data_IF_717048171945
#
_entry.id   IF_717048171945
#
_cell.length_a   1.000
_cell.length_b   1.000
_cell.length_c   1.000
_cell.angle_alpha   90.00
_cell.angle_beta   90.00
_cell.angle_gamma   90.00
#
_symmetry.space_group_name_H-M   'P 1'
#
loop_
_entity.id
_entity.type
_entity.pdbx_description
1 polymer ?
#
# COMPACT_ATOMS: atom_id res chain seq x y z
N UNK A 1 36.29 -21.67 27.18
CA UNK A 1 35.02 -21.33 26.64
C UNK A 1 35.37 -21.42 25.72
N UNK A 2 34.08 -22.34 25.23
CA UNK A 2 33.92 -22.51 23.72
C UNK A 2 33.19 -21.77 23.22
N UNK A 3 33.95 -21.29 21.55
CA UNK A 3 33.14 -20.33 21.17
C UNK A 3 31.77 -20.05 21.05
N UNK A 4 31.50 -19.19 21.09
CA UNK A 4 29.92 -18.99 20.65
C UNK A 4 29.62 -19.66 19.48
N UNK A 5 29.02 -19.82 18.77
CA UNK A 5 28.06 -19.93 17.53
C UNK A 5 27.64 -19.47 17.17
N UNK A 6 27.80 -18.43 15.28
CA UNK A 6 27.30 -17.27 15.34
C UNK A 6 26.09 -17.72 15.32
N UNK A 7 25.21 -16.44 15.51
CA UNK A 7 23.78 -16.07 15.41
C UNK A 7 23.16 -16.43 13.83
N UNK A 8 22.55 -17.38 13.99
CA UNK A 8 21.67 -17.65 12.55
C UNK A 8 21.10 -16.65 12.09
N UNK A 9 20.22 -16.39 10.93
CA UNK A 9 19.56 -15.44 9.92
C UNK A 9 18.49 -14.85 11.05
N UNK A 10 17.44 -16.13 11.18
CA UNK A 10 16.23 -16.18 12.12
C UNK A 10 16.62 -15.30 13.31
N UNK A 11 17.39 -16.06 14.00
CA UNK A 11 18.27 -14.93 15.46
C UNK A 11 18.24 -13.21 15.41
N UNK A 12 18.96 -13.31 13.81
CA UNK A 12 19.23 -12.01 13.85
C UNK A 12 18.13 -10.99 13.07
N UNK A 13 16.74 -11.53 12.78
CA UNK A 13 15.89 -10.84 12.05
C UNK A 13 15.06 -11.09 13.50
N UNK A 14 14.72 -12.14 13.88
CA UNK A 14 13.88 -11.68 15.48
C UNK A 14 14.45 -10.83 16.44
N UNK A 15 15.48 -10.69 16.46
CA UNK A 15 16.24 -9.71 17.40
C UNK A 15 15.78 -8.01 16.54
N UNK A 16 15.50 -7.95 15.35
CA UNK A 16 15.04 -6.85 14.64
C UNK A 16 14.03 -6.31 14.96
N UNK A 17 12.97 -7.28 15.19
CA UNK A 17 11.78 -6.88 14.84
C UNK A 17 11.17 -6.13 16.26
N UNK A 18 11.74 -5.48 17.38
CA UNK A 18 11.70 -4.41 18.15
C UNK A 18 12.31 -3.41 17.93
N UNK A 19 13.14 -3.24 16.67
CA UNK A 19 13.65 -1.84 16.36
C UNK A 19 12.64 -1.40 14.87
N UNK A 20 12.05 -2.89 14.37
CA UNK A 20 11.18 -2.56 13.34
C UNK A 20 9.57 -2.29 14.14
N UNK A 21 9.02 -2.59 14.84
CA UNK A 21 8.12 -1.82 15.71
C UNK A 21 8.26 -0.65 15.95
N UNK A 22 9.30 -0.37 16.63
CA UNK A 22 9.89 1.50 17.12
C UNK A 22 9.82 2.38 16.32
N UNK A 23 9.87 2.02 14.64
CA UNK A 23 10.13 2.28 13.47
C UNK A 23 8.86 3.08 13.30
N UNK A 24 7.49 3.18 13.55
CA UNK A 24 5.82 3.06 13.42
C UNK A 24 5.48 3.98 14.52
N UNK A 25 5.87 3.25 16.04
CA UNK A 25 5.74 3.96 17.30
C UNK A 25 6.24 3.31 18.26
N UNK A 26 6.16 3.50 19.43
CA UNK A 26 6.85 2.95 20.87
C UNK A 26 5.45 1.60 21.12
N UNK A 27 4.73 2.04 20.97
CA UNK A 27 3.70 1.40 21.06
C UNK A 27 2.83 0.14 20.60
N UNK A 28 3.33 0.67 18.94
CA UNK A 28 2.53 -0.79 18.37
C UNK A 28 3.39 -1.88 18.67
N UNK A 29 2.28 -2.51 18.66
CA UNK A 29 2.45 -4.27 19.02
C UNK A 29 1.85 -5.20 18.06
N UNK A 30 2.54 -5.80 17.61
CA UNK A 30 2.35 -7.40 16.83
C UNK A 30 2.66 -8.42 17.02
N UNK A 31 2.15 -9.65 16.74
CA UNK A 31 3.09 -10.72 17.34
C UNK A 31 4.30 -10.74 16.10
N UNK A 32 4.79 -11.97 16.70
CA UNK A 32 6.86 -11.72 16.51
C UNK A 32 6.69 -12.73 15.05
N UNK A 33 7.19 -12.38 13.78
CA UNK A 33 6.79 -12.71 12.42
C UNK A 33 7.55 -13.82 12.38
N UNK A 34 7.07 -15.00 11.51
CA UNK A 34 7.48 -15.79 10.84
C UNK A 34 8.27 -15.95 10.23
N UNK A 35 9.38 -16.43 11.08
CA UNK A 35 10.63 -16.47 10.27
C UNK A 35 10.82 -17.90 9.43
N UNK A 36 10.91 -18.20 7.96
CA UNK A 36 11.32 -19.26 7.55
C UNK A 36 12.22 -20.03 7.13
N UNK A 37 12.42 -20.75 7.03
CA UNK A 37 14.26 -21.06 6.47
C UNK A 37 14.48 -21.74 5.37
N UNK A 38 13.03 -22.07 4.61
CA UNK A 38 12.97 -22.81 2.93
C UNK A 38 11.91 -21.95 2.45
N UNK A 39 12.06 -21.71 1.02
CA UNK A 39 11.27 -21.25 0.43
C UNK A 39 9.82 -22.23 0.35
N UNK A 40 9.81 -23.57 0.60
CA UNK A 40 8.72 -24.68 0.94
C UNK A 40 8.55 -24.16 2.15
N UNK A 41 8.90 -24.33 3.20
CA UNK A 41 8.10 -23.86 4.21
C UNK A 41 7.23 -22.44 4.23
N UNK A 42 7.79 -21.34 3.65
CA UNK A 42 7.19 -20.27 3.23
C UNK A 42 5.91 -20.18 1.95
N UNK A 43 6.21 -21.34 1.46
CA UNK A 43 4.54 -21.33 0.62
C UNK A 43 3.72 -22.05 1.66
N UNK A 44 4.08 -23.24 2.54
CA UNK A 44 3.00 -24.06 3.29
C UNK A 44 2.40 -23.05 4.03
N UNK A 45 2.67 -21.77 4.40
CA UNK A 45 2.37 -21.02 5.15
C UNK A 45 1.32 -20.05 3.84
N UNK A 46 1.23 -19.99 2.81
CA UNK A 46 0.89 -18.99 2.03
C UNK A 46 1.71 -18.10 1.15
N UNK A 47 2.63 -18.05 1.39
CA UNK A 47 3.60 -17.00 0.87
C UNK A 47 4.10 -17.63 -0.40
N UNK A 48 3.51 -16.78 -1.51
CA UNK A 48 3.48 -17.35 -2.93
C UNK A 48 4.44 -16.79 -3.73
N UNK A 49 5.64 -16.29 -4.41
CA UNK A 49 5.92 -15.01 -5.41
C UNK A 49 6.99 -14.06 -5.04
N UNK A 50 6.50 -14.03 -3.55
CA UNK A 50 8.01 -12.46 -2.72
C UNK A 50 8.78 -13.81 -1.53
N UNK A 51 9.66 -12.57 -1.09
CA UNK A 51 10.10 -13.06 -0.17
C UNK A 51 9.84 -12.45 1.32
N UNK A 52 8.50 -12.09 1.06
CA UNK A 52 7.49 -11.00 2.32
C UNK A 52 6.29 -11.51 2.27
N UNK A 53 5.07 -11.49 3.01
CA UNK A 53 3.79 -11.60 3.31
C UNK A 53 3.50 -10.45 4.53
N UNK A 54 2.23 -10.60 4.19
CA UNK A 54 1.51 -9.92 5.78
C UNK A 54 -0.38 -10.42 5.48
N UNK A 55 -0.59 -11.06 6.48
CA UNK A 55 -1.96 -11.53 6.81
C UNK A 55 -2.89 -10.59 7.46
N UNK A 56 -3.95 -9.86 6.62
CA UNK A 56 -4.35 -9.19 7.68
C UNK A 56 -5.58 -9.59 8.60
N UNK A 57 -5.44 -10.62 8.23
CA UNK A 57 -6.64 -11.52 9.76
C UNK A 57 -6.17 -11.48 10.43
N UNK A 58 -4.97 -12.44 10.80
CA UNK A 58 -4.24 -12.23 11.95
C UNK A 58 -2.93 -11.65 12.55
N UNK A 59 -3.03 -10.53 11.60
CA UNK A 59 -1.07 -9.29 11.28
C UNK A 59 -0.67 -10.39 11.35
N UNK A 60 -0.04 -11.76 11.07
CA UNK A 60 1.25 -11.95 10.96
C UNK A 60 1.81 -11.54 9.71
N UNK A 61 3.04 -11.23 10.22
CA UNK A 61 4.30 -11.03 8.85
C UNK A 61 5.02 -12.72 8.75
N UNK A 62 4.93 -13.01 7.52
CA UNK A 62 5.46 -14.33 7.16
C UNK A 62 6.75 -13.50 6.53
N UNK A 63 7.76 -14.42 6.68
CA UNK A 63 9.01 -13.58 5.60
C UNK A 63 10.15 -15.10 5.02
N UNK A 64 10.50 -15.21 3.86
CA UNK A 64 11.11 -16.50 3.68
C UNK A 64 12.93 -16.18 3.88
N UNK A 65 13.45 -16.60 4.98
CA UNK A 65 14.69 -16.52 4.68
C UNK A 65 15.47 -17.12 3.99
N UNK A 66 15.15 -17.97 3.17
CA UNK A 66 15.94 -18.68 1.71
C UNK A 66 16.04 -17.14 0.29
N UNK A 67 14.85 -17.02 0.44
CA UNK A 67 15.10 -15.99 -0.80
C UNK A 67 15.34 -14.56 -0.36
N UNK A 68 15.38 -14.08 0.78
CA UNK A 68 15.78 -13.10 1.57
C UNK A 68 17.59 -13.08 1.40
N UNK A 69 17.92 -14.45 1.46
CA UNK A 69 19.49 -14.75 1.27
C UNK A 69 19.60 -14.67 -0.28
N UNK A 70 18.97 -15.31 -0.71
CA UNK A 70 19.02 -15.26 -2.49
C UNK A 70 19.64 -13.94 -3.27
N UNK A 71 18.39 -12.73 -2.74
CA UNK A 71 18.58 -11.61 -2.77
C UNK A 71 19.43 -10.77 -2.20
N UNK A 72 20.34 -11.08 -1.59
CA UNK A 72 21.66 -10.49 -0.81
C UNK A 72 20.65 -9.31 0.01
N UNK A 73 19.97 -9.46 0.86
CA UNK A 73 19.55 -8.99 1.53
C UNK A 73 19.25 -9.06 3.08
N UNK A 74 19.90 -9.64 3.65
CA UNK A 74 20.19 -10.43 4.75
C UNK A 74 20.64 -9.16 5.77
N UNK A 75 21.19 -8.33 5.54
CA UNK A 75 21.64 -7.05 6.62
C UNK A 75 20.70 -6.03 6.61
N UNK A 76 19.49 -6.07 5.62
CA UNK A 76 18.09 -5.20 6.17
C UNK A 76 16.88 -5.63 6.84
N UNK A 77 17.20 -6.54 8.14
CA UNK A 77 15.80 -6.92 8.59
C UNK A 77 15.44 -5.55 9.58
N UNK A 78 15.57 -4.75 9.66
CA UNK A 78 14.82 -4.09 10.27
C UNK A 78 13.87 -3.08 9.35
N UNK A 79 14.46 -2.68 8.45
CA UNK A 79 13.85 -2.09 7.00
C UNK A 79 12.68 -2.96 6.50
N UNK A 80 13.41 -4.32 6.29
CA UNK A 80 12.40 -5.05 5.88
C UNK A 80 11.15 -5.59 6.73
N UNK A 81 11.02 -5.70 7.69
CA UNK A 81 10.15 -5.77 9.08
C UNK A 81 9.40 -4.77 9.19
N UNK A 82 9.89 -3.49 9.31
CA UNK A 82 9.13 -2.69 9.26
C UNK A 82 8.75 -1.94 8.05
N UNK A 83 8.84 -2.47 7.09
CA UNK A 83 7.48 -2.28 5.57
C UNK A 83 6.41 -3.09 5.87
N UNK A 84 6.46 -4.43 6.54
CA UNK A 84 5.61 -5.30 6.69
C UNK A 84 4.43 -4.89 7.41
N UNK A 85 5.15 -4.56 8.57
CA UNK A 85 4.57 -3.66 9.78
C UNK A 85 3.83 -2.88 9.38
N UNK A 86 4.45 -1.49 8.61
CA UNK A 86 3.57 -0.82 7.43
C UNK A 86 2.24 -0.82 7.15
N UNK A 87 1.88 -2.31 6.69
CA UNK A 87 0.86 -3.04 5.68
C UNK A 87 -0.20 -3.19 7.06
N UNK A 88 0.11 -3.11 8.64
CA UNK A 88 -1.24 -3.40 9.21
C UNK A 88 -1.36 -2.44 10.30
N UNK A 89 -0.46 -1.21 10.10
CA UNK A 89 -0.95 0.03 11.01
C UNK A 89 -0.54 1.59 10.39
N UNK A 90 -0.51 1.32 8.67
CA UNK A 90 -0.43 2.27 8.09
C UNK A 90 -1.27 2.47 7.21
N UNK A 91 -1.50 1.50 6.15
CA UNK A 91 -1.94 1.30 4.29
C UNK A 91 -1.66 -0.27 4.00
N UNK A 92 -2.58 -1.04 3.88
CA UNK A 92 -3.91 -1.01 4.13
C UNK A 92 -4.68 -0.91 5.39
N UNK A 93 -3.70 -0.98 6.65
CA UNK A 93 -3.91 -1.73 8.18
C UNK A 93 -5.12 -2.66 8.52
N UNK A 94 -5.89 -2.69 7.83
CA UNK A 94 -7.30 -3.60 7.53
C UNK A 94 -7.80 -4.34 6.49
N UNK A 95 -8.17 -5.35 6.39
CA UNK A 95 -8.58 -5.72 5.17
C UNK A 95 -9.90 -5.28 4.85
N UNK A 96 -10.75 -4.44 5.44
CA UNK A 96 -11.66 -3.69 5.24
C UNK A 96 -11.34 -2.41 4.51
N UNK A 97 -10.87 -1.71 4.70
CA UNK A 97 -9.62 -0.61 4.12
C UNK A 97 -9.23 -0.94 2.99
N UNK A 98 -8.18 -2.06 2.87
CA UNK A 98 -7.68 -2.85 1.52
C UNK A 98 -8.75 -2.70 0.48
N UNK A 99 -10.14 -3.82 0.79
CA UNK A 99 -11.37 -4.05 -0.26
C UNK A 99 -11.45 -2.48 -0.14
N UNK A 100 -11.94 -1.37 0.77
CA UNK A 100 -12.33 -0.26 0.40
C UNK A 100 -11.48 0.90 -0.88
N UNK A 101 -9.95 0.04 -1.16
CA UNK A 101 -9.27 0.88 -1.68
C UNK A 101 -9.55 0.11 -2.63
N UNK A 102 -9.89 -1.02 -2.88
CA UNK A 102 -9.88 -1.82 -4.30
C UNK A 102 -11.71 -1.60 -4.63
N UNK A 103 -12.52 -1.22 -4.35
CA UNK A 103 -14.15 -0.86 -4.80
C UNK A 103 -13.42 0.92 -5.01
N UNK A 104 -12.95 1.90 -4.36
CA UNK A 104 -12.39 2.79 -5.01
C UNK A 104 -11.32 2.70 -6.36
N UNK A 105 -11.03 2.39 -6.64
CA UNK A 105 -9.94 2.24 -7.97
C UNK A 105 -10.78 1.48 -9.39
N UNK A 106 -11.91 0.87 -8.62
CA UNK A 106 -12.54 0.09 -9.57
C UNK A 106 -12.93 0.71 -10.97
N UNK A 107 -13.52 2.03 -10.77
CA UNK A 107 -13.97 2.89 -12.03
C UNK A 107 -12.87 3.17 -12.93
N UNK A 108 -11.66 3.31 -12.14
CA UNK A 108 -10.48 3.65 -12.97
C UNK A 108 -10.16 2.64 -13.91
N UNK A 109 -10.32 1.58 -13.59
CA UNK A 109 -9.70 0.83 -14.19
C UNK A 109 -10.62 -0.27 -14.99
N UNK A 110 -11.52 0.14 -16.46
CA UNK A 110 -12.15 -0.57 -16.90
C UNK A 110 -11.30 -1.68 -17.70
N UNK A 111 -12.24 -2.84 -18.02
CA UNK A 111 -11.46 -4.38 -18.71
C UNK A 111 -9.99 -4.61 -18.02
N UNK A 112 -9.80 -3.77 -17.00
CA UNK A 112 -8.29 -4.38 -16.53
C UNK A 112 -8.09 -4.43 -14.88
N UNK A 113 -10.00 -4.80 -14.64
CA UNK A 113 -9.90 -5.15 -13.12
C UNK A 113 -9.30 -5.78 -12.27
N UNK A 114 -8.66 -7.01 -12.67
CA UNK A 114 -7.94 -7.72 -12.53
C UNK A 114 -6.49 -7.72 -11.45
N UNK A 115 -6.24 -6.21 -12.27
CA UNK A 115 -4.45 -5.82 -11.94
C UNK A 115 -4.95 -4.88 -10.75
N UNK A 116 -6.54 -4.40 -10.19
CA UNK A 116 -6.63 -4.11 -8.69
C UNK A 116 -5.86 -3.83 -7.72
N UNK A 117 -5.36 -5.39 -6.84
CA UNK A 117 -4.87 -5.92 -5.83
C UNK A 117 -3.27 -5.50 -6.24
N UNK A 118 -2.59 -5.61 -7.38
CA UNK A 118 -1.38 -5.05 -7.83
C UNK A 118 -1.52 -3.49 -7.44
N UNK A 119 -1.88 -2.59 -8.02
CA UNK A 119 -1.93 -1.21 -7.83
C UNK A 119 -2.03 -0.95 -6.71
N UNK A 120 -2.73 -1.25 -6.11
CA UNK A 120 -3.35 -0.86 -4.43
C UNK A 120 -1.71 -1.19 -3.36
N UNK A 121 -1.22 -2.62 -3.94
CA UNK A 121 -0.01 -3.19 -2.95
C UNK A 121 1.04 -1.88 -3.60
N UNK A 122 0.84 -1.78 -4.64
CA UNK A 122 2.27 -0.62 -5.20
C UNK A 122 1.74 0.66 -4.76
N UNK A 123 0.56 1.29 -4.14
CA UNK A 123 0.68 2.36 -3.78
C UNK A 123 0.88 2.50 -2.62
N UNK A 124 0.39 1.64 -1.93
CA UNK A 124 0.65 1.10 0.05
C UNK A 124 2.06 0.87 0.24
N UNK A 125 2.94 0.20 -0.72
CA UNK A 125 4.45 0.17 -0.73
C UNK A 125 4.87 1.61 -0.40
N UNK A 126 4.56 2.70 -1.69
CA UNK A 126 5.04 4.17 -1.79
C UNK A 126 4.66 4.94 -0.34
N UNK A 127 3.75 4.35 -0.03
CA UNK A 127 3.37 5.20 0.95
C UNK A 127 3.79 4.82 2.03
N UNK A 128 4.32 3.51 2.15
CA UNK A 128 5.39 2.90 3.56
C UNK A 128 6.35 2.99 3.78
N UNK A 129 6.98 3.08 2.06
CA UNK A 129 8.52 3.41 1.99
C UNK A 129 8.86 4.76 2.16
N UNK A 130 8.27 5.79 1.53
CA UNK A 130 8.64 7.28 1.69
C UNK A 130 8.47 7.25 3.31
N UNK A 131 7.41 6.77 4.08
CA UNK A 131 7.46 7.08 5.48
C UNK A 131 8.53 7.01 5.89
N UNK A 132 8.98 5.38 6.29
CA UNK A 132 9.99 4.71 6.85
C UNK A 132 11.42 5.35 6.33
N UNK A 133 11.50 5.99 5.10
CA UNK A 133 13.06 6.71 4.64
C UNK A 133 13.53 7.84 5.49
N UNK A 134 11.78 9.07 5.31
CA UNK A 134 11.80 9.92 6.23
C UNK A 134 11.73 10.14 7.11
N UNK A 135 10.92 9.27 7.82
CA UNK A 135 10.49 10.12 9.13
C UNK A 135 11.19 8.78 10.31
N UNK A 136 11.60 7.68 10.02
CA UNK A 136 12.36 6.97 10.51
C UNK A 136 13.78 7.19 10.40
N UNK A 137 13.86 7.50 9.17
CA UNK A 137 15.46 7.58 8.62
C UNK A 137 16.09 6.21 8.58
N UNK A 138 15.46 5.25 7.83
CA UNK A 138 15.33 3.73 7.65
C UNK A 138 16.43 3.70 6.20
N UNK A 139 17.07 2.33 5.75
CA UNK A 139 17.92 2.55 4.54
C UNK A 139 16.92 1.92 3.75
N UNK A 140 15.80 2.90 3.39
CA UNK A 140 15.17 2.10 1.87
C UNK A 140 15.37 2.50 0.66
N UNK A 141 16.62 3.65 0.67
CA UNK A 141 17.28 3.20 -0.70
C UNK A 141 18.15 2.09 -1.28
N UNK A 142 18.98 1.98 -0.23
CA UNK A 142 19.98 0.75 -0.24
C UNK A 142 18.97 -1.00 -0.14
N UNK A 143 18.11 -0.71 0.58
CA UNK A 143 17.12 -1.85 0.63
C UNK A 143 16.68 -2.26 -0.99
N UNK A 144 16.31 -0.98 -1.36
CA UNK A 144 15.48 -0.71 -2.88
C UNK A 144 17.01 -1.26 -3.99
N UNK A 145 17.97 -0.68 -3.62
CA UNK A 145 19.00 -1.12 -4.93
C UNK A 145 19.33 -2.24 -4.39
N UNK A 146 19.40 -3.54 -3.59
CA UNK A 146 19.26 -4.55 -3.80
C UNK A 146 18.64 -5.37 -3.95
N UNK A 147 17.67 -5.30 -3.73
CA UNK A 147 15.93 -5.79 -4.17
C UNK A 147 16.28 -5.58 -5.83
N UNK A 148 16.63 -4.14 -6.21
CA UNK A 148 16.48 -4.04 -8.02
C UNK A 148 17.98 -5.19 -8.75
N UNK A 149 19.00 -4.93 -7.93
CA UNK A 149 19.81 -5.75 -8.12
C UNK A 149 20.06 -7.62 -8.22
N UNK A 150 19.25 -7.81 -7.13
CA UNK A 150 18.78 -8.81 -7.31
C UNK A 150 17.85 -9.71 -8.01
N UNK A 151 17.01 -8.88 -8.62
CA UNK A 151 15.54 -8.93 -9.09
C UNK A 151 15.68 -9.05 -10.96
N UNK A 152 16.38 -10.33 -11.55
CA UNK A 152 16.45 -10.59 -12.41
C UNK A 152 15.75 -10.93 -13.25
N UNK A 153 14.40 -11.25 -13.18
CA UNK A 153 13.19 -11.55 -13.40
C UNK A 153 12.38 -10.98 -14.81
N UNK A 154 12.24 -11.63 -16.11
CA UNK A 154 11.60 -10.72 -17.08
C UNK A 154 12.75 -9.61 -17.99
N UNK A 155 12.38 -9.16 -18.61
CA UNK A 155 12.80 -7.82 -18.75
C UNK A 155 12.15 -6.65 -18.31
N UNK A 156 12.89 -5.56 -17.87
CA UNK A 156 12.24 -4.57 -17.22
C UNK A 156 11.15 -4.22 -17.84
N UNK A 157 9.21 -3.49 -17.43
CA UNK A 157 8.75 -3.08 -17.71
C UNK A 157 9.00 -1.46 -18.19
N UNK A 158 7.99 -0.62 -18.63
CA UNK A 158 7.63 0.85 -18.63
C UNK A 158 7.23 1.09 -16.96
N UNK A 159 6.53 0.11 -16.68
CA UNK A 159 5.75 0.45 -15.60
C UNK A 159 7.29 0.04 -14.31
N UNK A 160 7.45 -0.62 -14.64
CA UNK A 160 8.84 -0.93 -13.42
C UNK A 160 9.72 -0.02 -13.29
N UNK A 161 9.86 0.58 -14.75
CA UNK A 161 10.67 1.80 -14.96
C UNK A 161 9.89 3.15 -13.93
N UNK A 162 8.99 3.48 -14.33
CA UNK A 162 7.99 4.46 -13.62
C UNK A 162 7.79 4.15 -12.12
N UNK A 163 7.84 2.90 -12.10
CA UNK A 163 8.01 2.47 -10.25
C UNK A 163 9.00 3.01 -9.74
N UNK A 164 10.10 2.38 -10.22
CA UNK A 164 11.73 3.12 -9.84
C UNK A 164 11.50 4.09 -9.53
N UNK A 165 11.06 5.02 -10.46
CA UNK A 165 11.63 6.54 -10.98
C UNK A 165 11.01 7.50 -9.75
N UNK A 166 9.64 6.45 -9.63
CA UNK A 166 8.91 7.42 -8.49
C UNK A 166 9.64 7.31 -7.22
N UNK A 167 10.49 6.35 -6.37
CA UNK A 167 11.39 6.18 -5.53
C UNK A 167 12.43 6.76 -5.65
N UNK A 168 12.87 7.34 -6.45
CA UNK A 168 14.06 8.01 -7.07
C UNK A 168 13.67 9.81 -6.28
N UNK A 169 12.51 10.11 -6.88
CA UNK A 169 12.21 11.41 -7.01
C UNK A 169 11.57 11.31 -5.51
N UNK A 170 10.83 10.25 -4.87
CA UNK A 170 10.20 10.82 -3.19
C UNK A 170 11.70 10.89 -2.34
N UNK A 171 12.96 9.92 -2.95
CA UNK A 171 14.00 9.94 -1.93
C UNK A 171 14.99 10.99 -2.33
N UNK A 172 14.73 11.70 -3.50
CA UNK A 172 15.69 12.79 -3.75
C UNK A 172 17.21 12.26 -4.57
N UNK A 173 17.12 10.94 -4.94
CA UNK A 173 17.94 10.02 -5.87
C UNK A 173 18.86 10.43 -6.72
N UNK A 174 20.01 10.58 -7.21
CA UNK A 174 20.15 10.68 -8.66
C UNK A 174 19.35 10.02 -9.48
N UNK A 175 19.01 10.49 -10.82
CA UNK A 175 18.37 9.70 -11.94
C UNK A 175 18.91 8.96 -12.34
N UNK A 176 18.49 7.37 -12.26
CA UNK A 176 18.80 6.56 -12.63
C UNK A 176 19.56 5.80 -11.78
N UNK A 177 19.73 5.86 -10.53
CA UNK A 177 20.14 5.04 -9.24
C UNK A 177 19.54 3.89 -9.35
N UNK A 178 18.19 3.81 -9.10
CA UNK A 178 17.31 2.11 -9.54
C UNK A 178 17.19 2.02 -10.67
N UNK A 179 16.81 2.72 -11.88
CA UNK A 179 16.15 2.94 -13.08
C UNK A 179 17.24 2.26 -14.06
N UNK A 180 18.72 2.67 -12.94
CA UNK A 180 19.78 2.48 -14.14
C UNK A 180 19.52 3.03 -15.98
N UNK A 181 20.24 1.98 -16.28
CA UNK A 181 20.04 1.90 -18.60
C UNK A 181 18.60 1.84 -18.85
N UNK A 182 17.88 1.69 -18.28
CA UNK A 182 16.56 1.30 -18.70
C UNK A 182 15.60 2.46 -18.58
N UNK A 183 16.29 4.00 -17.77
CA UNK A 183 15.56 4.97 -18.02
C UNK A 183 15.95 5.67 -19.25
N UNK A 184 15.07 6.13 -20.44
CA UNK A 184 15.99 6.87 -21.11
C UNK A 184 16.85 8.12 -20.77
N UNK A 185 17.90 8.39 -21.50
CA UNK A 185 18.75 9.32 -21.64
C UNK A 185 17.61 11.13 -20.93
N UNK A 186 17.74 12.06 -20.39
CA UNK A 186 17.01 13.01 -20.37
C UNK A 186 17.81 13.89 -21.78
N UNK A 187 16.53 14.39 -22.86
CA UNK A 187 16.96 15.09 -23.58
C UNK A 187 17.33 16.31 -23.47
N UNK A 188 18.46 16.55 -24.03
CA UNK A 188 18.99 18.18 -23.45
C UNK A 188 18.11 19.02 -23.54
N UNK A 189 18.04 20.32 -22.75
CA UNK A 189 16.55 21.14 -22.90
C UNK A 189 17.17 21.81 -23.88
N UNK A 190 16.37 21.86 -25.52
CA UNK A 190 16.40 22.61 -26.38
C UNK A 190 16.85 24.32 -25.83
N UNK A 191 17.67 24.76 -25.75
CA UNK A 191 17.89 26.31 -25.60
C UNK A 191 16.65 27.07 -26.29
N UNK A 192 15.94 28.02 -25.31
CA UNK A 192 14.87 28.71 -26.12
C UNK A 192 15.36 29.43 -27.17
N UNK A 193 14.14 29.21 -28.09
CA UNK A 193 14.85 29.47 -29.56
C UNK A 193 14.13 31.12 -29.48
N UNK A 194 15.74 31.94 -29.82
CA UNK A 194 15.79 33.61 -29.47
C UNK A 194 15.44 33.33 -31.30
N UNK A 195 14.39 34.03 -31.45
CA UNK A 195 13.39 34.12 -32.61
C UNK A 195 14.52 34.74 -33.88
N UNK A 196 14.85 34.05 -34.47
CA UNK A 196 15.91 34.66 -35.52
C UNK A 196 16.07 33.43 -36.88
N UNK A 197 15.60 33.54 -37.90
CA UNK A 197 15.52 33.21 -39.53
C UNK A 197 15.74 31.97 -39.78
N UNK A 198 14.41 31.30 -40.25
CA UNK A 198 14.68 30.20 -40.78
C UNK A 198 14.77 30.32 -42.50
N UNK A 199 15.93 29.97 -43.10
CA UNK A 199 16.14 29.59 -44.33
C UNK A 199 16.33 28.25 -44.56
N UNK A 200 15.94 27.28 -45.13
CA UNK A 200 16.27 26.12 -45.78
C UNK A 200 17.32 24.94 -45.89
N UNK A 201 17.13 23.69 -45.35
CA UNK A 201 17.38 22.57 -45.90
C UNK A 201 16.68 21.53 -45.14
N UNK A 202 15.45 20.84 -45.10
CA UNK A 202 14.51 20.23 -45.09
C UNK A 202 14.03 18.98 -45.83
N UNK A 203 14.90 18.05 -46.05
CA UNK A 203 14.20 16.84 -46.85
C UNK A 203 15.43 15.79 -46.60
N UNK A 204 15.52 15.10 -46.11
CA UNK A 204 16.94 13.97 -45.78
C UNK A 204 16.75 13.28 -44.16
N UNK A 205 16.03 13.46 -43.37
CA UNK A 205 16.40 13.10 -41.73
C UNK A 205 15.44 12.22 -41.57
N UNK A 206 14.39 12.31 -42.38
CA UNK A 206 12.74 12.02 -42.32
C UNK A 206 12.90 10.44 -41.56
N UNK A 207 13.75 9.33 -41.61
CA UNK A 207 13.15 7.93 -41.14
C UNK A 207 13.83 7.37 -40.14
N UNK A 208 15.32 8.27 -39.77
CA UNK A 208 16.19 7.97 -38.68
C UNK A 208 15.68 9.23 -37.19
N UNK A 209 14.70 9.75 -37.48
CA UNK A 209 14.03 10.50 -36.42
C UNK A 209 12.87 9.66 -36.03
N UNK A 210 11.95 9.17 -36.30
CA UNK A 210 10.79 8.89 -36.16
C UNK A 210 10.93 7.53 -34.82
N UNK A 211 12.11 6.73 -34.64
CA UNK A 211 12.29 5.58 -33.84
C UNK A 211 13.06 6.32 -32.50
N UNK A 212 13.73 7.58 -32.88
CA UNK A 212 14.30 8.54 -31.52
C UNK A 212 13.68 9.11 -30.98
N UNK A 213 12.47 9.85 -31.78
CA UNK A 213 11.24 10.75 -31.25
C UNK A 213 10.53 10.01 -30.76
N UNK A 214 9.95 8.71 -30.88
CA UNK A 214 9.04 7.98 -30.11
C UNK A 214 9.80 7.38 -28.94
N UNK A 215 11.00 7.21 -29.37
CA UNK A 215 12.17 6.46 -27.82
C UNK A 215 11.98 7.87 -26.50
N UNK A 216 11.96 8.92 -26.80
CA UNK A 216 12.40 10.00 -26.31
C UNK A 216 10.59 11.10 -26.16
N UNK A 217 9.70 10.68 -26.70
CA UNK A 217 8.63 10.59 -26.21
C UNK A 217 8.03 10.40 -24.70
N UNK A 218 8.06 8.62 -25.10
CA UNK A 218 8.46 7.76 -23.97
C UNK A 218 8.89 8.06 -23.10
N UNK A 219 9.94 8.93 -22.63
CA UNK A 219 11.22 9.12 -22.05
C UNK A 219 10.35 10.73 -21.19
N UNK A 220 9.71 10.99 -21.72
CA UNK A 220 9.07 12.23 -21.02
C UNK A 220 7.75 11.98 -20.30
N UNK A 221 7.27 10.97 -20.73
CA UNK A 221 5.66 10.94 -20.13
C UNK A 221 6.23 9.77 -19.27
N UNK A 222 7.88 9.17 -18.80
CA UNK A 222 7.25 8.46 -17.24
C UNK A 222 8.13 9.54 -16.71
N UNK A 223 8.56 10.19 -17.09
CA UNK A 223 9.16 11.55 -16.12
C UNK A 223 7.96 12.36 -15.73
N UNK A 224 7.16 12.77 -16.48
CA UNK A 224 6.28 13.59 -16.02
C UNK A 224 5.26 12.88 -14.98
N UNK A 225 5.10 11.82 -15.47
CA UNK A 225 3.95 10.42 -14.59
C UNK A 225 5.08 10.29 -13.11
N UNK A 226 5.87 9.86 -13.07
CA UNK A 226 6.56 9.41 -11.60
C UNK A 226 6.78 11.48 -10.86
N UNK A 227 6.80 12.38 -11.18
CA UNK A 227 6.46 13.48 -10.73
C UNK A 227 5.21 13.84 -10.17
N UNK A 228 4.35 13.21 -10.93
CA UNK A 228 2.77 13.24 -10.58
C UNK A 228 2.51 12.45 -9.41
N UNK A 229 3.39 10.88 -9.40
CA UNK A 229 2.95 10.20 -8.48
C UNK A 229 3.77 10.55 -7.45
N UNK A 230 4.72 11.24 -7.57
CA UNK A 230 5.47 11.30 -6.29
C UNK A 230 4.95 12.29 -5.34
N UNK A 231 4.15 13.40 -5.96
CA UNK A 231 3.12 14.67 -5.82
C UNK A 231 2.03 13.54 -4.73
N UNK A 232 1.13 12.77 -5.68
CA UNK A 232 0.12 12.31 -5.71
C UNK A 232 0.68 11.33 -4.03
N UNK A 233 1.46 10.44 -4.12
CA UNK A 233 2.07 9.51 -2.59
C UNK A 233 1.94 11.12 -1.69
N UNK A 234 2.92 11.74 -1.47
CA UNK A 234 3.27 13.32 -0.47
C UNK A 234 1.88 13.65 -0.22
N UNK A 235 1.17 14.43 -1.18
CA UNK A 235 -0.61 14.69 -1.02
C UNK A 235 -1.18 14.39 -0.22
N UNK A 236 -1.36 12.70 -0.13
CA UNK A 236 -1.94 12.09 -0.20
C UNK A 236 -1.66 10.67 1.33
N UNK A 237 -0.56 10.97 1.96
CA UNK A 237 -0.15 9.88 2.50
C UNK A 237 -1.33 10.07 3.65
N UNK A 238 -1.80 11.06 4.82
CA UNK A 238 -2.14 11.16 5.71
C UNK A 238 -4.01 10.13 5.55
N UNK A 239 -4.65 10.00 4.28
CA UNK A 239 -5.50 10.08 4.12
C UNK A 239 -5.64 8.82 2.50
N UNK A 240 -4.94 8.09 2.60
CA UNK A 240 -4.36 7.48 1.33
C UNK A 240 -5.51 6.55 0.28
N UNK A 241 -6.55 6.37 0.83
CA UNK A 241 -7.32 6.00 0.34
C UNK A 241 -8.08 7.10 -0.19
N UNK A 242 -8.21 8.11 -0.87
CA UNK A 242 -8.32 9.43 -1.96
C UNK A 242 -7.27 9.63 -2.58
N UNK A 243 -6.04 8.95 -2.54
CA UNK A 243 -4.89 9.16 -3.95
C UNK A 243 -5.12 7.85 -4.88
N UNK A 244 -5.37 6.39 -4.16
CA UNK A 244 -5.38 5.21 -4.33
C UNK A 244 -6.35 4.99 -6.28
N UNK A 245 -7.35 5.67 -6.84
CA UNK A 245 -7.57 6.07 -8.12
C UNK A 245 -7.21 6.72 -9.02
N UNK A 246 -6.67 7.65 -8.65
CA UNK A 246 -6.16 8.68 -9.05
C UNK A 246 -4.65 7.89 -9.55
N UNK A 247 -3.96 6.98 -8.69
CA UNK A 247 -2.68 6.39 -8.73
C UNK A 247 -3.38 5.69 -9.95
N UNK A 248 -4.17 4.99 -10.18
CA UNK A 248 -5.17 3.54 -10.82
C UNK A 248 -4.78 4.22 -12.30
N UNK A 249 -5.65 5.46 -12.15
CA UNK A 249 -5.55 6.15 -13.65
C UNK A 249 -4.39 6.71 -14.09
N UNK A 250 -3.47 6.63 -13.71
CA UNK A 250 -2.39 7.34 -13.78
C UNK A 250 -1.18 5.88 -14.44
N UNK A 251 -1.77 5.31 -13.68
CA UNK A 251 -0.86 3.66 -14.09
C UNK A 251 -1.08 2.54 -15.14
N UNK A 252 -2.83 3.17 -15.27
CA UNK A 252 -3.91 2.74 -16.48
C UNK A 252 -3.31 2.09 -17.86
N UNK A 253 -2.44 3.12 -18.71
CA UNK A 253 -1.85 3.18 -19.88
C UNK A 253 -0.89 2.16 -19.91
N UNK A 254 0.05 2.18 -18.70
CA UNK A 254 1.10 1.21 -18.70
C UNK A 254 0.89 -0.33 -19.05
N UNK A 255 -0.34 -0.84 -18.08
CA UNK A 255 -1.20 -1.71 -17.84
C UNK A 255 -1.89 -2.25 -19.72
N UNK A 256 -2.44 -1.36 -20.09
CA UNK A 256 -2.93 -1.40 -21.83
C UNK A 256 -2.21 -2.02 -22.56
N UNK A 257 -0.11 -0.87 -22.39
CA UNK A 257 0.62 -0.91 -23.61
C UNK A 257 1.07 -2.83 -23.21
N UNK A 258 1.49 -3.55 -21.67
CA UNK A 258 2.21 -4.58 -21.78
C UNK A 258 1.31 -5.46 -20.98
N UNK A 259 0.64 -6.39 -21.14
CA UNK A 259 -0.11 -7.12 -20.57
C UNK A 259 1.40 -8.04 -19.30
N UNK A 260 2.35 -8.06 -19.66
CA UNK A 260 3.53 -8.64 -19.07
C UNK A 260 3.93 -7.36 -18.23
N UNK A 261 3.36 -6.62 -17.76
CA UNK A 261 3.62 -5.68 -17.17
C UNK A 261 4.57 -5.85 -15.38
N UNK A 262 3.69 -6.31 -15.57
CA UNK A 262 3.88 -6.96 -13.79
C UNK A 262 4.39 -8.28 -13.58
N UNK A 263 5.03 -9.09 -14.02
CA UNK A 263 5.95 -9.56 -14.27
C UNK A 263 7.16 -9.71 -13.21
N UNK A 264 7.84 -8.51 -13.39
CA UNK A 264 9.12 -8.19 -12.20
C UNK A 264 8.21 -7.67 -10.86
N UNK A 265 6.97 -7.33 -10.92
CA UNK A 265 6.60 -6.38 -10.05
C UNK A 265 6.11 -7.61 -8.63
N UNK A 266 5.47 -8.62 -9.12
CA UNK A 266 5.56 -10.28 -8.36
C UNK A 266 6.18 -10.13 -7.33
N UNK A 267 7.84 -10.35 -7.21
CA UNK A 267 8.70 -9.98 -6.10
C UNK A 267 8.35 -8.87 -4.90
N UNK A 268 7.54 -7.95 -5.24
CA UNK A 268 6.53 -6.53 -4.46
C UNK A 268 5.50 -6.63 -3.83
N UNK A 269 4.82 -7.89 -4.23
CA UNK A 269 3.32 -8.23 -4.49
C UNK A 269 3.08 -8.83 -2.52
N UNK A 270 3.37 -8.06 -1.72
CA UNK A 270 3.39 -8.68 -0.12
C UNK A 270 2.13 -9.02 0.28
N UNK A 271 0.94 -8.38 -0.14
CA UNK A 271 -0.64 -7.82 -0.21
C UNK A 271 -1.27 -9.12 -1.00
N UNK A 272 -0.59 -9.42 -1.85
CA UNK A 272 -1.55 -10.74 -2.85
C UNK A 272 -2.38 -11.23 -2.23
N UNK A 273 -2.19 -12.03 -1.14
CA UNK A 273 -3.42 -12.84 -0.39
C UNK A 273 -3.65 -12.52 0.90
N UNK A 274 -3.74 -11.32 1.05
CA UNK A 274 -3.47 -10.95 2.31
C UNK A 274 -4.66 -10.62 3.41
N UNK A 275 -5.87 -10.30 2.52
CA UNK A 275 -7.44 -11.25 3.06
C UNK A 275 -7.82 -11.94 3.18
N UNK A 276 -7.04 -13.31 2.34
CA UNK A 276 -7.47 -14.83 2.69
C UNK A 276 -7.97 -14.89 3.83
N UNK A 277 -9.19 -15.53 3.90
CA UNK A 277 -9.59 -15.87 5.15
C UNK A 277 -10.05 -14.94 6.25
N UNK A 278 -10.26 -13.78 5.65
CA UNK A 278 -10.58 -12.67 6.41
C UNK A 278 -11.98 -12.16 5.83
N UNK A 279 -12.55 -11.45 6.67
CA UNK A 279 -14.09 -11.25 6.30
C UNK A 279 -14.28 -9.60 6.61
N UNK A 280 -14.03 -8.81 5.49
CA UNK A 280 -14.47 -7.25 5.26
C UNK A 280 -15.66 -7.06 6.05
N UNK A 281 -16.44 -6.24 6.57
CA UNK A 281 -18.11 -5.87 6.69
C UNK A 281 -18.36 -4.45 5.78
N UNK A 282 -19.82 -4.60 6.07
CA UNK A 282 -19.92 -2.85 4.94
C UNK A 282 -19.53 -3.21 3.36
N UNK A 283 -19.51 -3.95 3.20
CA UNK A 283 -18.65 -3.88 1.50
C UNK A 283 -20.18 -3.85 0.48
N UNK A 284 -21.64 -3.96 1.31
CA UNK A 284 -22.69 -3.88 0.74
C UNK A 284 -23.17 -2.78 0.28
N UNK A 285 -23.27 -1.80 0.75
CA UNK A 285 -23.14 0.00 0.33
C UNK A 285 -21.96 0.17 -0.27
N UNK A 286 -22.36 1.16 -1.40
CA UNK A 286 -21.37 2.11 -2.09
C UNK A 286 -21.25 3.08 -0.65
N UNK A 287 -19.87 3.50 -0.65
CA UNK A 287 -18.92 4.91 -0.13
C UNK A 287 -19.77 6.24 -1.34
N UNK A 288 -19.90 7.08 -0.81
CA UNK A 288 -20.15 8.42 -1.69
C UNK A 288 -18.91 8.85 -2.27
N UNK A 289 -17.33 8.44 -1.43
CA UNK A 289 -16.32 8.70 -2.29
C UNK A 289 -15.90 7.40 -3.35
N UNK A 290 -16.38 6.46 -3.57
CA UNK A 290 -16.74 5.85 -4.59
C UNK A 290 -17.45 6.44 -6.46
N UNK A 291 -18.15 7.31 -6.02
CA UNK A 291 -18.84 8.06 -6.68
C UNK A 291 -18.42 9.57 -7.63
N UNK A 292 -16.66 9.54 -6.68
CA UNK A 292 -16.21 11.03 -7.04
C UNK A 292 -15.11 10.70 -7.81
N UNK A 293 -15.63 11.95 -9.24
CA UNK A 293 -14.93 11.51 -10.44
C UNK A 293 -13.51 11.56 -10.16
N UNK A 294 -13.23 10.33 -10.77
CA UNK A 294 -11.43 9.92 -10.74
C UNK A 294 -10.95 10.75 -11.68
N UNK A 295 -10.22 12.02 -11.17
CA UNK A 295 -9.34 12.42 -12.41
C UNK A 295 -7.81 12.16 -12.45
N UNK A 296 -7.35 11.94 -13.31
CA UNK A 296 -5.79 12.07 -13.35
C UNK A 296 -5.10 13.07 -13.03
N UNK A 297 -3.93 12.70 -12.26
CA UNK A 297 -3.23 13.72 -11.68
C UNK A 297 -2.43 14.90 -11.87
N UNK A 298 -2.19 15.05 -13.36
CA UNK A 298 -2.10 15.98 -13.89
C UNK A 298 -2.99 16.82 -14.09
N UNK A 299 -4.85 16.70 -14.19
CA UNK A 299 -5.75 17.61 -13.92
C UNK A 299 -5.58 17.88 -12.69
N UNK A 300 -5.32 17.63 -11.82
CA UNK A 300 -5.99 17.67 -10.23
C UNK A 300 -5.12 18.70 -10.04
N UNK A 301 -5.81 20.25 -10.03
CA UNK A 301 -5.38 21.11 -9.02
C UNK A 301 -4.74 21.04 -7.63
N UNK A 302 -5.23 20.33 -7.12
CA UNK A 302 -4.69 19.95 -5.92
C UNK A 302 -2.95 19.66 -5.27
N UNK A 303 -3.03 18.96 -6.70
CA UNK A 303 -1.61 18.62 -7.32
C UNK A 303 -0.33 19.73 -7.53
N UNK A 304 -1.18 20.94 -7.98
CA UNK A 304 -0.03 21.81 -8.81
C UNK A 304 1.12 22.39 -8.03
N UNK A 305 2.06 22.92 -9.25
CA UNK A 305 3.62 23.12 -8.18
C UNK A 305 3.14 24.10 -7.22
N UNK A 306 2.00 25.09 -7.97
CA UNK A 306 2.15 26.33 -7.11
C UNK A 306 0.78 25.93 -5.71
N UNK A 307 0.88 24.87 -5.30
CA UNK A 307 -0.41 24.47 -4.56
C UNK A 307 0.17 24.87 -3.24
N UNK A 308 0.30 25.75 -2.17
CA UNK A 308 0.84 25.80 -1.22
C UNK A 308 0.83 24.84 -0.16
N UNK A 309 2.13 24.30 0.22
CA UNK A 309 3.04 23.66 0.62
C UNK A 309 2.82 23.25 2.40
N UNK A 310 2.62 24.59 2.50
CA UNK A 310 1.92 24.61 4.34
C UNK A 310 0.69 24.97 4.77
N UNK A 311 -0.33 24.75 4.45
CA UNK A 311 -1.63 24.76 4.83
C UNK A 311 -1.26 24.64 6.75
N UNK A 312 -1.33 25.58 7.30
CA UNK A 312 -1.64 25.33 8.59
C UNK A 312 -2.89 24.78 9.01
N UNK A 313 -2.91 23.44 9.53
CA UNK A 313 -4.63 22.28 9.96
C UNK A 313 -5.81 23.04 10.75
N UNK A 314 -5.42 24.11 10.69
CA UNK A 314 -6.20 25.06 11.24
C UNK A 314 -7.51 25.77 10.38
N UNK A 315 -6.64 25.92 9.00
CA UNK A 315 -7.82 26.22 7.95
C UNK A 315 -8.01 25.50 7.27
N UNK A 316 -8.56 24.10 7.61
CA UNK A 316 -9.43 23.42 6.55
C UNK A 316 -10.56 24.30 6.95
N UNK A 317 -11.03 24.35 5.68
CA UNK A 317 -12.38 25.73 5.49
C UNK A 317 -13.17 24.35 6.71
N UNK A 318 -14.22 25.00 7.56
CA UNK A 318 -14.98 24.70 8.28
C UNK A 318 -16.18 23.44 7.95
N UNK A 319 -15.93 22.42 7.88
CA UNK A 319 -16.90 21.14 6.90
C UNK A 319 -17.94 22.02 6.40
N UNK A 320 -17.69 22.25 5.35
CA UNK A 320 -19.04 22.78 4.81
C UNK A 320 -20.49 22.31 4.94
N UNK A 321 -21.20 22.00 6.16
CA UNK A 321 -22.72 21.65 5.65
C UNK A 321 -23.56 21.91 4.08
N UNK A 322 -22.74 21.52 3.49
CA UNK A 322 -23.24 20.81 2.28
C UNK A 322 -24.69 19.84 3.15
N UNK A 323 -25.55 20.31 3.29
CA UNK A 323 -26.66 19.45 3.00
C UNK A 323 -26.29 18.18 1.91
N UNK A 324 -25.27 17.35 1.76
CA UNK A 324 -25.60 16.30 1.42
C UNK A 324 -26.94 15.91 1.78
N UNK A 325 -28.09 15.98 0.84
CA UNK A 325 -29.05 15.15 1.51
C UNK A 325 -28.71 13.42 1.28
N UNK A 326 -28.64 12.82 1.97
CA UNK A 326 -28.37 11.19 2.83
C UNK A 326 -29.53 10.77 1.27
N UNK A 327 -29.22 10.51 0.34
CA UNK A 327 -29.49 9.64 -0.48
C UNK A 327 -29.05 8.10 -0.30
N UNK A 328 -30.01 7.73 0.25
CA UNK A 328 -29.62 6.21 0.44
C UNK A 328 -28.54 5.45 -0.59
N UNK A 329 -27.34 5.38 0.03
CA UNK A 329 -25.96 4.86 -0.70
C UNK A 329 -26.32 3.76 -1.54
N UNK A 330 -26.54 3.89 -2.88
CA UNK A 330 -26.46 2.81 -3.80
C UNK A 330 -25.94 1.29 -3.18
N UNK A 331 -26.95 0.45 -3.30
CA UNK A 331 -26.00 -1.00 -2.31
C UNK A 331 -25.57 -1.62 -3.84
N UNK A 332 -24.48 -2.52 -4.00
CA UNK A 332 -23.99 -2.84 -4.63
C UNK A 332 -25.01 -4.21 -4.95
N UNK A 333 -24.97 -4.52 -6.44
CA UNK A 333 -25.76 -6.29 -6.39
C UNK A 333 -24.57 -7.18 -6.11
N UNK A 334 -24.98 -8.87 -5.60
CA UNK A 334 -24.32 -10.12 -5.09
C UNK A 334 -23.50 -10.42 -6.03
N UNK A 335 -22.84 -9.99 -7.37
CA UNK A 335 -22.27 -10.13 -8.31
C UNK A 335 -20.94 -9.57 -8.00
N UNK A 336 -20.84 -7.85 -7.63
CA UNK A 336 -20.53 -6.70 -7.93
C UNK A 336 -19.38 -6.77 -6.46
N UNK A 337 -20.54 -7.26 -5.47
CA UNK A 337 -19.75 -7.31 -4.19
C UNK A 337 -19.02 -8.78 -4.01
N UNK A 338 -19.23 -9.95 -4.94
CA UNK A 338 -18.52 -11.29 -4.68
C UNK A 338 -16.84 -10.60 -5.34
N UNK A 339 -17.45 -10.21 -6.57
CA UNK A 339 -16.40 -9.88 -7.57
C UNK A 339 -15.33 -9.07 -6.65
N UNK A 340 -15.98 -8.36 -5.89
CA UNK A 340 -15.16 -7.02 -4.85
C UNK A 340 -14.16 -7.79 -3.88
N UNK A 341 -14.92 -8.88 -3.11
CA UNK A 341 -14.63 -9.88 -2.31
C UNK A 341 -13.50 -10.76 -3.13
N UNK A 342 -13.69 -11.17 -4.33
CA UNK A 342 -12.46 -12.20 -4.53
C UNK A 342 -11.27 -11.53 -5.11
N UNK A 343 -11.31 -10.32 -5.29
CA UNK A 343 -10.15 -8.97 -5.54
C UNK A 343 -9.40 -8.80 -4.56
N UNK A 344 -10.19 -9.06 -3.31
CA UNK A 344 -9.41 -8.83 -2.26
C UNK A 344 -8.90 -10.35 -1.65
N UNK A 345 -8.75 -10.87 -2.25
CA UNK A 345 -8.06 -12.28 -2.16
C UNK A 345 -8.84 -13.26 -1.12
N UNK A 346 -10.57 -13.08 -1.42
CA UNK A 346 -11.24 -14.10 -0.44
C UNK A 346 -11.94 -15.41 -1.47
N UNK A 347 -11.76 -16.30 -1.36
CA UNK A 347 -12.00 -17.50 -1.94
C UNK A 347 -13.32 -18.13 -1.73
N UNK A 348 -14.21 -17.27 -2.32
CA UNK A 348 -15.94 -17.52 -2.15
C UNK A 348 -16.66 -17.96 -3.65
N UNK A 349 -17.29 -18.72 -3.68
CA UNK A 349 -18.26 -18.93 -4.87
C UNK A 349 -19.27 -18.27 -4.70
N UNK A 350 -20.09 -18.01 -6.07
CA UNK A 350 -21.11 -17.42 -6.01
C UNK A 350 -22.21 -17.43 -5.40
N UNK A 351 -22.59 -18.92 -4.75
CA UNK A 351 -23.76 -18.88 -3.81
C UNK A 351 -23.59 -18.15 -2.04
N UNK A 352 -21.99 -18.78 -2.29
CA UNK A 352 -21.34 -18.19 -0.37
C UNK A 352 -21.58 -16.28 -0.73
N UNK A 353 -20.75 -15.71 -1.75
CA UNK A 353 -21.04 -14.52 -2.00
C UNK A 353 -22.60 -13.62 -1.95
N UNK A 354 -23.67 -14.90 -2.41
CA UNK A 354 -24.77 -14.31 -2.42
C UNK A 354 -25.39 -14.23 -0.57
N UNK A 355 -25.26 -15.94 -0.32
CA UNK A 355 -25.53 -15.63 0.97
C UNK A 355 -24.77 -14.97 1.99
N UNK A 356 -23.70 -14.24 1.69
CA UNK A 356 -23.18 -13.26 3.17
C UNK A 356 -23.38 -11.82 2.72
N UNK A 357 -23.94 -11.70 1.30
CA UNK A 357 -24.09 -10.48 0.80
C UNK A 357 -25.88 -10.41 1.61
N UNK A 358 -26.58 -11.18 1.12
CA UNK A 358 -28.03 -11.05 1.70
C UNK A 358 -28.09 -11.05 3.48
N UNK A 359 -27.13 -11.51 4.00
CA UNK A 359 -26.63 -11.88 5.30
C UNK A 359 -26.60 -10.46 5.91
N UNK A 360 -25.45 -9.76 5.11
CA UNK A 360 -24.98 -8.61 5.74
C UNK A 360 -26.32 -7.41 5.61
N UNK A 361 -26.80 -7.50 4.32
CA UNK A 361 -28.31 -6.86 4.19
C UNK A 361 -29.53 -7.01 5.16
N UNK A 362 -29.46 -7.96 5.55
CA UNK A 362 -30.81 -8.17 6.36
C UNK A 362 -30.12 -7.95 8.19
N UNK A 363 -28.69 -7.75 8.34
CA UNK A 363 -28.31 -7.95 9.48
C UNK A 363 -28.85 -6.13 10.23
N UNK A 364 -29.15 -5.22 10.05
CA UNK A 364 -30.11 -4.09 10.27
C UNK A 364 -31.44 -4.15 10.25
N UNK A 365 -32.06 -5.65 10.39
CA UNK A 365 -33.56 -5.71 9.91
C UNK A 365 -33.59 -7.08 11.05
N UNK A 366 -32.44 -7.65 11.57
CA UNK A 366 -32.77 -8.47 12.74
C UNK A 366 -33.20 -8.45 13.88
N UNK A 367 -33.87 -8.57 14.28
CA UNK A 367 -34.39 -8.63 15.57
C UNK A 367 -33.33 -8.84 16.44
N UNK A 368 -32.61 -7.83 17.37
CA UNK A 368 -30.89 -8.08 18.24
C UNK A 368 -31.74 -9.34 19.24
N UNK A 369 -31.58 -10.71 19.07
CA UNK A 369 -31.53 -11.33 20.25
C UNK A 369 -30.22 -10.54 21.93
N UNK A 370 -31.24 -11.13 22.47
CA UNK A 370 -30.23 -10.69 23.89
C UNK A 370 -28.68 -11.05 23.57
N UNK A 371 -27.38 -11.05 22.88
CA UNK A 371 -26.40 -11.26 22.81
C UNK A 371 -25.56 -10.24 23.98
N UNK A 372 -24.56 -11.04 24.72
CA UNK A 372 -23.65 -10.83 25.35
C UNK A 372 -23.30 -9.84 24.12
N UNK A 373 -22.34 -8.62 24.83
CA UNK A 373 -21.53 -7.98 24.08
C UNK A 373 -20.38 -8.50 23.39
N UNK A 374 -20.49 -9.04 21.88
CA UNK A 374 -19.55 -9.71 21.70
C UNK A 374 -18.02 -8.56 21.54
N UNK A 375 -16.88 -9.23 22.06
CA UNK A 375 -15.57 -8.50 22.74
C UNK A 375 -14.62 -8.44 21.53
N UNK A 376 -15.43 -8.74 20.04
CA UNK A 376 -14.69 -8.80 19.23
C UNK A 376 -15.00 -7.87 17.90
N UNK A 377 -13.79 -7.16 17.87
CA UNK A 377 -13.84 -6.54 16.40
C UNK A 377 -12.75 -7.71 15.89
N UNK A 378 -13.11 -7.85 14.18
CA UNK A 378 -12.49 -9.21 13.60
C UNK A 378 -11.65 -8.36 12.48
N UNK A 379 -11.43 -7.42 13.23
CA UNK A 379 -9.97 -6.64 12.28
C UNK A 379 -8.94 -6.10 13.87
N UNK A 380 -8.10 -7.14 14.06
CA UNK A 380 -7.21 -7.03 15.03
C UNK A 380 -6.81 -5.26 15.26
N UNK A 381 -6.47 -4.93 16.36
CA UNK A 381 -6.26 -3.51 16.54
C UNK A 381 -4.97 -3.52 17.20
N UNK A 382 -4.00 -3.01 16.51
CA UNK A 382 -2.61 -3.16 16.37
C UNK A 382 -1.70 -2.59 17.84
N UNK A 383 -2.81 -1.44 18.66
CA UNK A 383 -2.24 -0.97 19.62
C UNK A 383 -1.91 -1.83 20.58
N UNK A 384 -2.44 -3.44 20.92
CA UNK A 384 -1.85 -4.06 22.15
C UNK A 384 -2.41 -4.29 23.44
N UNK A 385 -3.52 -3.05 23.33
CA UNK A 385 -4.60 -3.31 24.72
C UNK A 385 -6.20 -3.66 24.47
N UNK A 386 -6.12 -4.57 25.58
CA UNK A 386 -6.82 -5.46 25.79
C UNK A 386 -7.98 -4.51 26.75
N UNK A 387 -8.76 -4.56 26.25
CA UNK A 387 -9.76 -4.52 27.88
C UNK A 387 -9.50 -5.32 28.90
N UNK A 388 -9.88 -4.57 30.19
CA UNK A 388 -9.79 -4.99 31.94
C UNK A 388 -10.79 -5.38 32.19
N UNK A 389 -11.17 -6.01 32.61
CA UNK A 389 -12.41 -6.74 32.89
C UNK A 389 -12.56 -7.14 34.67
N UNK A 390 -13.78 -6.66 34.95
CA UNK A 390 -14.00 -7.09 36.34
C UNK A 390 -13.92 -8.20 37.02
N UNK A 391 -12.75 -8.59 37.07
CA UNK A 391 -12.13 -10.46 37.24
C UNK A 391 -11.27 -10.40 36.55
N UNK A 392 -10.27 -10.09 36.22
CA UNK A 392 -9.00 -9.75 35.66
C UNK A 392 -8.17 -9.01 36.82
N UNK A 393 -6.76 -9.77 37.06
CA UNK A 393 -6.05 -9.41 37.79
C UNK A 393 -5.80 -7.67 38.18
N UNK A 394 -6.10 -6.94 39.03
CA UNK A 394 -6.12 -5.31 39.00
C UNK A 394 -4.65 -4.98 38.98
N UNK A 395 -3.76 -5.57 38.60
CA UNK A 395 -1.95 -5.12 38.70
C UNK A 395 -2.10 -5.38 37.11
N UNK A 396 -2.57 -5.71 36.31
CA UNK A 396 -2.48 -5.87 34.84
C UNK A 396 -3.32 -4.42 34.62
N UNK A 397 -3.92 -3.64 34.92
CA UNK A 397 -4.58 -2.77 34.65
C UNK A 397 -3.57 -1.50 34.25
N UNK A 398 -3.47 -0.91 33.05
CA UNK A 398 -3.04 -0.24 32.48
C UNK A 398 -3.84 1.39 32.64
N UNK A 399 -3.43 1.89 33.65
CA UNK A 399 -3.63 2.69 34.19
C UNK A 399 -3.68 4.35 33.33
N UNK A 400 -2.21 4.09 33.00
CA UNK A 400 -1.95 5.44 31.95
C UNK A 400 -2.87 5.26 30.72
N UNK A 401 -2.85 4.38 30.13
CA UNK A 401 -3.71 3.93 29.03
C UNK A 401 -5.49 4.11 29.13
N UNK A 402 -5.31 3.51 29.87
CA UNK A 402 -7.21 3.56 30.66
C UNK A 402 -7.77 5.07 30.74
N UNK A 403 -6.56 5.98 31.21
CA UNK A 403 -7.33 7.40 31.92
C UNK A 403 -6.71 8.18 30.61
N UNK A 404 -6.06 8.11 29.44
CA UNK A 404 -5.98 8.66 28.23
C UNK A 404 -7.16 8.72 27.47
N UNK A 405 -7.64 7.14 27.29
CA UNK A 405 -9.12 6.60 26.75
C UNK A 405 -10.02 7.57 27.65
N UNK A 406 -10.13 7.96 28.89
CA UNK A 406 -11.04 8.13 29.31
C UNK A 406 -10.63 8.62 31.08
N UNK A 407 -10.97 10.01 31.39
CA UNK A 407 -10.94 10.53 32.61
C UNK A 407 -11.63 9.34 33.91
N UNK A 408 -12.81 8.93 33.24
CA UNK A 408 -13.40 7.75 34.19
C UNK A 408 -12.95 6.54 33.90
N UNK A 409 -12.80 5.39 34.74
CA UNK A 409 -12.18 4.10 34.76
C UNK A 409 -13.35 3.29 34.76
N UNK A 410 -13.62 2.77 33.30
CA UNK A 410 -15.05 1.78 33.87
C UNK A 410 -14.57 0.20 33.41
N UNK A 411 -14.75 -0.46 33.88
CA UNK A 411 -14.31 -1.84 33.77
C UNK A 411 -14.87 -2.32 32.35
N UNK A 412 -14.06 -3.00 31.59
CA UNK A 412 -14.63 -4.29 30.48
C UNK A 412 -14.99 -2.73 29.50
N UNK A 413 -14.71 -1.51 29.29
CA UNK A 413 -15.12 -0.37 28.57
C UNK A 413 -14.23 0.35 28.59
N UNK A 414 -13.51 0.98 29.22
CA UNK A 414 -12.31 2.19 29.40
C UNK A 414 -11.16 1.97 29.98
N UNK A 415 -11.31 0.79 30.93
CA UNK A 415 -10.21 0.27 31.71
C UNK A 415 -9.56 -1.01 30.47
N UNK A 416 -8.14 -0.71 30.33
CA UNK A 416 -6.95 -1.50 29.73
C UNK A 416 -5.85 -1.61 30.14
N UNK A 417 -5.43 -3.28 29.59
CA UNK A 417 -4.73 -3.84 29.99
C UNK A 417 -3.61 -4.13 28.86
N UNK A 418 -2.27 -4.69 29.13
CA UNK A 418 -1.03 -4.34 27.98
C UNK A 418 -1.12 -5.94 28.14
N UNK A 419 -1.02 -6.19 26.53
CA UNK A 419 -1.12 -7.86 25.77
C UNK A 419 0.17 -8.05 26.12
#
# INVERSE_FOLDING_TARGET
MAPERPATLAERWSAAFPDALAAWSPYTRLKAPLLLDTSKAAAAEGLTGSFAMIRLVDQTVVIDLQQVRELGIQDYAVEVLAHEIGHHVYAPASITDHTRSLARMLPALPTVTQHAPMIANLYTDLLINDRLMRSAGLRMPELMQAVVAGNQRGKPSKLWILYLRIYELLWGMERGSLCGKALPPREPRQPAIVAGSRSGQASARIAQDDAADASSSNALDIEVDARLASRLVRHHARHWLAGVGRFAVLVLPYLIEDAKAGERLQTLMDTKDAGRGGQPEGMTDMDPEEFEDIRHPGADDALADDAPVDGDPGKTGKPGQSKAKSGTGQARDPFQYGELLRLAGLTLDAQDAAIRYYGERARPYLVPFPSLPAQHSEDPLPEGLDPWEAGDPIDQIDWRESLVLSPVPIPGLTTVQRR
#
